data_IF_177281668470
#
_entry.id   IF_177281668470
#
_cell.length_a   1.000
_cell.length_b   1.000
_cell.length_c   1.000
_cell.angle_alpha   90.00
_cell.angle_beta   90.00
_cell.angle_gamma   90.00
#
_symmetry.space_group_name_H-M   'P 1'
#
loop_
_entity.id
_entity.type
_entity.pdbx_description
1 polymer ?
#
# COMPACT_ATOMS: atom_id res chain seq x y z
N UNK A 1 -3.06 -2.06 -16.30
CA UNK A 1 -3.28 -0.54 -16.49
C UNK A 1 -4.58 -0.15 -17.68
N UNK A 2 -4.93 -0.12 -16.70
CA UNK A 2 -6.37 0.24 -16.95
C UNK A 2 -6.69 2.06 -17.20
N UNK A 3 -5.98 2.83 -18.62
CA UNK A 3 -6.36 3.88 -18.63
C UNK A 3 -7.48 4.87 -18.85
N UNK A 4 -8.32 4.21 -17.93
CA UNK A 4 -9.85 4.80 -18.32
C UNK A 4 -10.77 4.56 -16.80
N UNK A 5 -10.15 4.57 -15.96
CA UNK A 5 -10.67 4.71 -14.68
C UNK A 5 -9.85 6.02 -14.28
N UNK A 6 -11.01 7.30 -14.22
CA UNK A 6 -10.90 9.01 -14.23
C UNK A 6 -10.21 9.53 -12.86
N UNK A 7 -9.58 8.19 -11.84
CA UNK A 7 -8.95 8.39 -10.63
C UNK A 7 -7.60 8.90 -10.39
N UNK A 8 -6.86 8.67 -11.67
CA UNK A 8 -5.47 9.31 -12.36
C UNK A 8 -5.41 11.01 -12.09
N UNK A 9 -6.96 11.31 -12.74
CA UNK A 9 -7.45 12.87 -12.20
C UNK A 9 -7.03 13.37 -11.47
N UNK A 10 -7.18 12.74 -10.18
CA UNK A 10 -6.86 13.30 -9.11
C UNK A 10 -5.82 12.71 -8.60
N UNK A 11 -4.63 13.91 -7.80
CA UNK A 11 -3.53 13.74 -7.83
C UNK A 11 -3.21 12.95 -6.28
N UNK A 12 -3.59 13.34 -5.67
CA UNK A 12 -3.71 12.90 -3.88
C UNK A 12 -3.01 11.12 -4.50
N UNK A 13 -4.44 10.36 -5.60
CA UNK A 13 -4.94 8.94 -5.68
C UNK A 13 -3.73 8.83 -6.79
N UNK A 14 -3.36 9.21 -7.39
CA UNK A 14 -2.37 9.06 -8.29
C UNK A 14 -1.37 9.16 -8.11
N UNK A 15 -0.90 9.38 -7.12
CA UNK A 15 0.31 9.28 -6.08
C UNK A 15 0.21 7.95 -5.31
N UNK A 16 -0.55 7.52 -4.57
CA UNK A 16 -1.01 6.27 -4.28
C UNK A 16 -0.78 5.32 -4.56
N UNK A 17 -1.18 5.44 -6.24
CA UNK A 17 -1.38 4.41 -7.21
C UNK A 17 0.12 4.20 -8.00
N UNK A 18 0.65 5.57 -7.88
CA UNK A 18 2.54 4.85 -8.49
C UNK A 18 2.90 4.77 -7.42
N UNK A 19 2.84 5.02 -5.98
CA UNK A 19 3.81 3.88 -4.83
C UNK A 19 3.59 2.30 -4.85
N UNK A 20 1.95 2.24 -5.49
CA UNK A 20 1.87 0.84 -5.59
C UNK A 20 2.67 0.13 -6.43
N UNK A 21 3.16 0.96 -7.26
CA UNK A 21 4.05 -0.21 -8.38
C UNK A 21 5.41 -0.19 -7.62
N UNK A 22 5.61 0.83 -7.08
CA UNK A 22 7.36 1.01 -5.94
C UNK A 22 7.22 -0.35 -5.28
N UNK A 23 6.09 -0.68 -4.38
CA UNK A 23 5.84 -1.66 -3.46
C UNK A 23 5.53 -3.04 -4.42
N UNK A 24 5.18 -3.24 -5.68
CA UNK A 24 5.27 -4.11 -6.18
C UNK A 24 6.47 -4.82 -7.02
N UNK A 25 6.94 -3.77 -7.14
CA UNK A 25 8.59 -4.09 -7.76
C UNK A 25 9.33 -4.73 -6.77
N UNK A 26 9.44 -4.05 -5.70
CA UNK A 26 10.11 -4.20 -4.27
C UNK A 26 10.01 -5.85 -4.21
N UNK A 27 8.42 -5.90 -3.89
CA UNK A 27 8.01 -7.57 -4.22
C UNK A 27 8.37 -8.35 -4.88
N UNK A 28 8.97 -8.11 -6.39
CA UNK A 28 9.39 -8.41 -7.54
C UNK A 28 11.11 -8.90 -6.93
N UNK A 29 11.57 -8.10 -6.19
CA UNK A 29 12.75 -8.27 -5.83
C UNK A 29 12.99 -9.22 -5.16
N UNK A 30 12.00 -8.97 -3.40
CA UNK A 30 12.20 -10.67 -2.28
C UNK A 30 11.56 -11.48 -3.52
N UNK A 31 11.15 -11.37 -4.15
CA UNK A 31 10.45 -13.21 -4.98
C UNK A 31 11.79 -13.48 -5.67
N UNK A 32 12.67 -12.65 -6.48
CA UNK A 32 13.51 -12.95 -7.31
C UNK A 32 14.83 -13.35 -6.49
N UNK A 33 14.90 -12.64 -5.07
CA UNK A 33 16.09 -13.53 -4.32
C UNK A 33 15.62 -14.93 -3.72
N UNK A 34 14.58 -15.44 -3.13
CA UNK A 34 13.87 -16.10 -2.82
C UNK A 34 13.88 -17.27 -3.72
N UNK A 35 13.91 -17.17 -5.04
CA UNK A 35 13.69 -17.84 -6.23
C UNK A 35 15.58 -18.47 -6.54
N UNK A 36 16.23 -17.90 -5.82
CA UNK A 36 17.89 -17.71 -6.27
C UNK A 36 18.16 -18.12 -5.11
N UNK A 37 17.65 -18.63 -4.17
CA UNK A 37 18.27 -19.18 -2.62
C UNK A 37 18.84 -17.99 -1.70
N UNK A 38 19.01 -16.57 -2.25
CA UNK A 38 19.48 -15.34 -1.55
C UNK A 38 18.50 -15.20 -0.53
N UNK A 39 18.76 -15.84 0.62
CA UNK A 39 18.16 -15.43 1.72
C UNK A 39 18.51 -14.13 2.15
N UNK A 40 19.85 -13.62 2.37
CA UNK A 40 20.30 -12.30 2.87
C UNK A 40 19.74 -11.13 2.27
N UNK A 41 19.68 -11.41 0.68
CA UNK A 41 19.04 -10.11 -0.29
C UNK A 41 17.63 -10.30 -0.19
N UNK A 42 16.29 -11.43 0.40
CA UNK A 42 14.94 -11.36 0.00
C UNK A 42 15.06 -10.28 1.66
N UNK A 43 15.98 -10.97 2.73
CA UNK A 43 15.70 -9.84 4.52
C UNK A 43 15.70 -8.95 4.02
N UNK A 44 17.25 -8.05 2.99
CA UNK A 44 17.04 -6.83 2.89
C UNK A 44 15.81 -6.21 1.95
N UNK A 45 15.32 -7.00 0.98
CA UNK A 45 14.76 -6.14 0.14
C UNK A 45 13.09 -5.76 0.74
N UNK A 46 13.10 -7.17 1.80
CA UNK A 46 11.66 -7.32 2.90
C UNK A 46 11.65 -6.06 3.42
N UNK A 47 12.82 -6.01 4.19
CA UNK A 47 12.58 -4.64 5.02
C UNK A 47 12.53 -3.30 4.26
N UNK A 48 12.83 -2.92 3.18
CA UNK A 48 12.93 -1.83 2.30
C UNK A 48 11.15 -1.99 2.10
N UNK A 49 10.83 -3.22 1.54
CA UNK A 49 9.16 -3.11 1.42
C UNK A 49 8.94 -2.62 2.87
N UNK A 50 8.89 -3.17 4.09
CA UNK A 50 8.07 -3.28 5.26
C UNK A 50 8.63 -1.10 5.54
N UNK A 51 9.32 -0.46 5.04
CA UNK A 51 9.52 0.75 5.29
C UNK A 51 8.80 1.12 4.24
N UNK A 52 8.67 0.80 3.14
CA UNK A 52 8.11 1.54 2.01
C UNK A 52 6.15 1.83 2.44
N UNK A 53 6.25 0.36 2.73
CA UNK A 53 4.61 -0.24 2.87
C UNK A 53 3.96 0.59 4.01
N UNK A 54 4.87 1.08 5.43
CA UNK A 54 4.51 1.87 6.75
C UNK A 54 4.23 3.33 6.13
N UNK A 55 5.11 3.54 5.13
CA UNK A 55 4.54 4.89 4.42
C UNK A 55 3.59 5.62 3.76
N UNK A 56 3.44 4.24 3.01
CA UNK A 56 2.20 3.98 1.89
C UNK A 56 0.76 4.11 2.71
N UNK A 57 1.04 2.93 3.74
CA UNK A 57 -0.72 2.80 4.79
C UNK A 57 -0.89 4.50 5.46
N UNK A 58 0.24 4.95 5.96
CA UNK A 58 0.05 6.13 6.80
C UNK A 58 -0.80 7.40 6.43
N UNK A 59 -0.46 7.23 4.57
CA UNK A 59 -0.76 8.34 4.00
C UNK A 59 -2.49 8.01 3.46
N UNK A 60 -2.57 6.71 3.26
CA UNK A 60 -4.03 6.05 3.01
C UNK A 60 -4.82 6.39 4.32
N UNK A 61 -4.13 6.03 5.58
CA UNK A 61 -5.14 5.80 6.85
C UNK A 61 -5.81 7.28 7.04
N UNK A 62 -4.76 8.03 7.30
CA UNK A 62 -5.06 9.11 7.38
C UNK A 62 -4.99 10.40 6.63
N UNK A 63 -5.46 9.68 5.23
CA UNK A 63 -5.95 10.99 4.18
C UNK A 63 -7.18 10.09 3.52
N UNK A 64 -6.81 9.12 2.50
CA UNK A 64 -8.19 8.92 1.46
C UNK A 64 -9.10 8.40 2.71
N UNK A 65 -8.84 7.20 3.37
CA UNK A 65 -9.57 6.16 4.68
C UNK A 65 -10.33 7.01 5.51
N UNK A 66 -9.77 7.99 6.21
CA UNK A 66 -10.22 8.51 7.16
C UNK A 66 -11.39 9.58 6.57
N UNK A 67 -11.12 10.01 5.60
CA UNK A 67 -12.59 11.10 4.69
C UNK A 67 -13.41 10.00 4.34
N UNK A 68 -13.41 9.21 3.51
CA UNK A 68 -14.70 8.12 3.34
C UNK A 68 -15.31 7.45 4.24
N UNK A 69 -14.25 6.67 5.45
CA UNK A 69 -14.88 6.74 6.75
C UNK A 69 -15.95 8.01 7.55
N UNK A 70 -15.83 9.31 7.87
CA UNK A 70 -16.20 10.40 8.19
C UNK A 70 -17.23 10.90 7.36
N UNK A 71 -17.34 10.12 5.88
CA UNK A 71 -18.51 11.07 4.76
C UNK A 71 -19.34 10.03 4.46
N UNK A 72 -19.13 8.67 4.69
CA UNK A 72 -20.33 7.71 3.80
C UNK A 72 -20.23 5.94 4.45
N UNK A 73 -21.32 5.48 3.16
CA UNK A 73 -21.56 4.12 3.88
C UNK A 73 -20.83 3.00 3.61
N UNK A 74 -19.57 3.75 3.33
CA UNK A 74 -18.10 2.32 2.55
C UNK A 74 -17.32 2.24 3.74
N UNK A 75 -17.22 2.90 5.40
CA UNK A 75 -16.51 2.51 6.17
C UNK A 75 -16.00 0.86 6.67
N UNK A 76 -17.29 0.33 6.24
CA UNK A 76 -17.05 -1.28 6.20
C UNK A 76 -15.79 -2.02 5.52
N UNK A 77 -15.77 -1.12 4.09
CA UNK A 77 -14.76 -1.88 3.07
C UNK A 77 -13.62 -1.41 3.58
N UNK A 78 -13.18 -0.02 4.22
CA UNK A 78 -12.14 0.73 4.75
C UNK A 78 -11.37 -0.05 5.39
N UNK A 79 -12.41 -0.61 7.06
CA UNK A 79 -12.25 -0.87 8.02
C UNK A 79 -11.46 -2.31 7.44
N UNK A 80 -11.79 -2.98 6.99
CA UNK A 80 -11.40 -4.27 5.96
C UNK A 80 -10.10 -4.55 5.81
N UNK A 81 -9.54 -3.24 4.97
CA UNK A 81 -8.72 -2.64 4.34
C UNK A 81 -7.33 -2.50 5.36
N UNK A 82 -7.79 -1.65 6.40
CA UNK A 82 -6.60 -1.31 7.72
C UNK A 82 -6.25 -2.37 8.37
N UNK A 83 -7.63 -3.69 8.55
CA UNK A 83 -7.34 -4.67 8.90
C UNK A 83 -6.29 -5.29 8.37
N UNK A 84 -6.20 -5.74 7.25
CA UNK A 84 -5.12 -6.10 6.25
C UNK A 84 -3.73 -5.59 6.56
N UNK A 85 -4.11 -3.97 6.39
CA UNK A 85 -2.67 -3.04 6.95
C UNK A 85 -1.97 -3.75 8.30
N UNK A 86 -2.77 -3.97 9.17
CA UNK A 86 -2.55 -4.58 10.79
C UNK A 86 -1.91 -5.83 10.40
N UNK A 87 -2.46 -6.89 9.74
CA UNK A 87 -2.21 -8.20 9.14
C UNK A 87 -0.32 -8.21 8.51
N UNK A 88 -0.63 -7.17 7.32
CA UNK A 88 1.27 -7.24 7.17
C UNK A 88 2.24 -6.68 8.17
N UNK A 89 2.09 -5.37 8.65
CA UNK A 89 2.79 -5.27 9.69
C UNK A 89 3.05 -6.14 10.88
N UNK A 90 2.00 -7.11 11.57
CA UNK A 90 2.13 -7.81 12.43
C UNK A 90 2.85 -9.23 11.91
N UNK A 91 2.81 -9.55 10.41
CA UNK A 91 3.21 -10.85 10.27
C UNK A 91 4.48 -10.22 9.60
N UNK A 92 5.22 -9.08 8.77
CA UNK A 92 6.33 -8.79 8.79
C UNK A 92 7.32 -8.65 10.03
N UNK A 93 7.37 -7.73 10.82
CA UNK A 93 7.76 -8.05 12.21
C UNK A 93 7.84 -9.22 12.78
N UNK A 94 7.51 -10.21 12.21
CA UNK A 94 7.50 -11.22 13.23
C UNK A 94 8.01 -12.54 12.16
N UNK A 95 8.32 -12.40 11.11
CA UNK A 95 8.85 -12.79 9.99
C UNK A 95 10.56 -13.50 10.53
N UNK A 96 10.79 -14.97 10.67
CA UNK A 96 11.88 -15.28 10.96
C UNK A 96 13.18 -16.02 10.02
N UNK A 97 13.58 -15.40 9.28
CA UNK A 97 14.61 -15.97 8.16
C UNK A 97 14.70 -17.39 7.86
N UNK A 98 15.16 -18.09 9.04
CA UNK A 98 15.62 -18.64 9.58
C UNK A 98 14.63 -20.50 9.37
N UNK A 99 13.78 -19.78 9.71
CA UNK A 99 12.35 -20.86 9.84
C UNK A 99 12.60 -21.49 8.77
N UNK A 100 11.78 -22.96 9.12
CA UNK A 100 11.52 -23.85 7.25
C UNK A 100 10.38 -23.50 6.48
N UNK A 101 9.82 -22.58 7.19
CA UNK A 101 8.65 -21.70 6.08
C UNK A 101 9.00 -20.44 5.69
N UNK A 102 9.94 -19.97 5.95
CA UNK A 102 10.11 -18.39 5.76
C UNK A 102 9.83 -18.09 4.29
N UNK A 103 10.29 -18.53 3.08
CA UNK A 103 10.34 -18.50 1.77
C UNK A 103 8.52 -19.00 1.47
N UNK A 104 7.77 -19.66 1.99
CA UNK A 104 6.09 -19.39 1.77
C UNK A 104 5.58 -18.58 2.54
N UNK A 105 5.71 -18.36 3.63
CA UNK A 105 5.24 -17.08 4.41
C UNK A 105 5.29 -15.78 3.45
N UNK A 106 6.85 -15.35 3.16
CA UNK A 106 7.02 -14.34 2.25
C UNK A 106 5.73 -14.41 1.04
N UNK A 107 6.37 -15.58 0.34
CA UNK A 107 5.37 -15.89 -0.90
C UNK A 107 3.95 -15.40 -0.99
N UNK A 108 3.03 -15.63 0.46
CA UNK A 108 1.84 -15.69 0.85
C UNK A 108 1.68 -14.08 1.34
N UNK A 109 2.08 -13.86 1.70
CA UNK A 109 2.07 -11.91 2.14
C UNK A 109 2.47 -11.71 1.04
N UNK A 110 3.06 -11.44 -0.20
CA UNK A 110 3.44 -10.96 -1.38
C UNK A 110 2.22 -10.84 -1.95
N UNK A 111 1.50 -12.20 -2.10
CA UNK A 111 0.28 -12.18 -2.85
C UNK A 111 -0.80 -11.38 -2.37
N UNK A 112 -1.07 -11.72 -1.27
CA UNK A 112 -1.88 -10.79 -0.30
C UNK A 112 -1.64 -9.61 -0.29
N UNK A 113 -0.66 -8.67 -0.55
CA UNK A 113 -0.67 -7.41 -0.62
C UNK A 113 -0.77 -7.17 -2.46
N UNK A 114 -0.68 -8.04 -2.93
CA UNK A 114 -1.00 -7.64 -4.25
C UNK A 114 -2.68 -7.68 -4.40
N UNK A 115 -3.29 -8.62 -3.82
CA UNK A 115 -4.41 -8.79 -3.92
C UNK A 115 -5.36 -7.04 -2.58
N UNK A 116 -4.50 -6.91 -1.90
CA UNK A 116 -5.08 -5.54 -1.41
C UNK A 116 -4.86 -4.67 -2.22
N UNK A 117 -3.58 -4.34 -2.92
CA UNK A 117 -3.65 -3.50 -3.46
C UNK A 117 -4.44 -3.25 -4.95
N UNK A 118 -4.84 -4.33 -5.65
CA UNK A 118 -6.05 -4.74 -6.46
C UNK A 118 -7.36 -4.26 -5.75
N UNK A 119 -7.79 -4.28 -5.07
CA UNK A 119 -8.90 -3.81 -3.79
C UNK A 119 -9.09 -2.62 -3.90
N UNK A 120 -8.13 -1.79 -3.34
CA UNK A 120 -7.59 -0.47 -3.55
C UNK A 120 -8.07 0.28 -5.08
N UNK A 121 -6.86 -0.25 -5.66
CA UNK A 121 -7.12 0.68 -7.16
C UNK A 121 -8.17 0.46 -7.81
N UNK A 122 -8.78 -0.45 -7.71
CA UNK A 122 -10.63 -1.10 -8.85
C UNK A 122 -11.42 -0.64 -7.64
N UNK A 123 -11.39 -1.04 -6.56
CA UNK A 123 -12.44 -0.56 -5.67
C UNK A 123 -12.91 0.64 -4.80
N UNK A 124 -11.74 0.81 -4.06
CA UNK A 124 -12.05 2.04 -2.68
C UNK A 124 -11.45 3.73 -3.57
N UNK A 125 -10.45 2.99 -4.26
CA UNK A 125 -10.08 4.65 -4.78
C UNK A 125 -11.06 5.43 -6.05
N UNK A 126 -11.52 4.75 -6.52
CA UNK A 126 -12.12 4.87 -7.80
C UNK A 126 -13.28 5.08 -7.27
N UNK A 127 -14.12 4.55 -5.53
CA UNK A 127 -15.09 4.98 -5.09
C UNK A 127 -14.89 6.72 -4.34
N UNK A 128 -13.71 6.53 -3.67
CA UNK A 128 -13.44 8.15 -3.28
C UNK A 128 -13.19 8.79 -4.09
N UNK A 129 -13.13 8.93 -5.37
CA UNK A 129 -13.31 10.08 -6.75
C UNK A 129 -15.06 10.43 -7.27
N UNK A 130 -16.09 9.62 -6.71
CA UNK A 130 -17.06 9.71 -6.92
C UNK A 130 -17.93 10.10 -5.29
N UNK A 131 -17.49 9.63 -4.08
CA UNK A 131 -18.25 10.10 -3.42
C UNK A 131 -17.40 11.34 -2.40
N UNK A 132 -16.34 11.07 -2.02
CA UNK A 132 -15.82 12.55 -1.48
C UNK A 132 -16.03 14.04 -2.07
N UNK A 133 -16.63 14.77 -1.28
CA UNK A 133 -16.98 16.47 -1.51
C UNK A 133 -16.08 16.90 -1.03
N UNK A 134 -15.56 17.95 -0.95
CA UNK A 134 -14.27 19.16 -1.07
C UNK A 134 -14.01 19.47 0.27
N UNK A 135 -14.35 18.72 1.53
CA UNK A 135 -14.19 18.66 2.78
C UNK A 135 -12.95 17.15 3.02
N UNK A 136 -13.70 16.91 1.97
CA UNK A 136 -13.33 15.09 2.15
C UNK A 136 -11.70 14.89 1.17
N UNK A 137 -11.72 15.66 0.56
CA UNK A 137 -10.25 16.41 -0.17
C UNK A 137 -9.12 17.45 0.60
N UNK A 138 -9.96 18.02 0.77
CA UNK A 138 -9.04 18.84 1.87
C UNK A 138 -8.26 18.11 3.29
N UNK A 139 -8.82 16.42 3.57
CA UNK A 139 -8.33 16.04 4.61
C UNK A 139 -7.27 15.19 3.59
N UNK A 140 -7.66 14.51 2.87
CA UNK A 140 -6.62 13.46 1.52
C UNK A 140 -5.46 14.76 1.71
N UNK A 141 -5.18 16.04 0.92
CA UNK A 141 -4.59 16.74 0.47
C UNK A 141 -3.66 17.28 1.84
N UNK A 142 -3.94 17.57 3.15
CA UNK A 142 -4.05 17.64 4.42
C UNK A 142 -2.91 16.49 4.80
N UNK A 143 -3.40 15.29 4.63
CA UNK A 143 -2.66 14.23 5.27
C UNK A 143 -1.56 13.65 4.08
N UNK A 144 -1.58 14.43 2.81
CA UNK A 144 -0.88 14.29 1.88
C UNK A 144 0.89 15.21 1.96
N UNK A 145 0.42 16.00 2.12
CA UNK A 145 1.14 17.54 2.72
C UNK A 145 2.19 17.17 4.38
N UNK A 146 1.51 16.41 5.06
CA UNK A 146 1.62 15.80 6.51
C UNK A 146 3.19 15.04 6.30
N UNK A 147 3.01 13.86 5.14
CA UNK A 147 3.48 12.97 4.58
C UNK A 147 3.79 12.62 3.35
N UNK A 148 4.60 13.51 2.77
CA UNK A 148 5.07 13.46 1.60
C UNK A 148 5.52 11.96 1.13
N UNK A 149 4.74 11.68 -0.69
CA UNK A 149 5.05 10.38 -0.87
C UNK A 149 6.47 9.93 -0.87
N UNK A 150 7.25 8.84 -0.80
CA UNK A 150 8.74 8.33 -0.94
C UNK A 150 9.25 8.33 -2.38
N UNK A 151 8.18 8.45 -3.13
CA UNK A 151 8.55 8.86 -4.70
C UNK A 151 9.09 10.30 -4.67
N UNK A 152 9.10 11.30 -3.88
CA UNK A 152 9.69 12.06 -4.04
C UNK A 152 11.32 12.65 -3.29
N UNK A 153 11.49 11.38 -2.55
CA UNK A 153 12.27 11.10 -1.31
C UNK A 153 13.36 10.85 -2.21
N UNK A 154 13.53 10.54 -3.70
CA UNK A 154 14.84 10.09 -4.74
C UNK A 154 15.12 11.36 -5.20
N UNK A 155 15.55 12.28 -4.71
CA UNK A 155 16.65 13.44 -5.27
C UNK A 155 17.28 13.42 -3.92
N UNK A 156 18.81 12.57 -3.97
CA UNK A 156 19.84 12.85 -3.58
C UNK A 156 21.22 11.72 -3.93
#
# INVERSE_FOLDING_TARGET
MCEHCGCRGVEPLAELMDEHFVLLDVAGDVRRALKAGDVPAAVEALANLEQLLGQHVGREERGVFAAMKEQGDFAYAVDELELEHLSFDQRLSRLAPAAAGFADEVLGLLAELREHIDKENLGVFPVAVVSLDGTGWETVSRAHAEQPSFLTTTTS
#
